data_IF_083332243033
#
_entry.id   IF_083332243033
#
_cell.length_a   1.000
_cell.length_b   1.000
_cell.length_c   1.000
_cell.angle_alpha   90.00
_cell.angle_beta   90.00
_cell.angle_gamma   90.00
#
_symmetry.space_group_name_H-M   'P 1'
#
loop_
_entity.id
_entity.type
_entity.pdbx_description
1 polymer ?
#
# COMPACT_ATOMS: atom_id res chain seq x y z
N UNK A 1 -36.73 -3.06 3.56
CA UNK A 1 -35.92 -2.07 4.03
C UNK A 1 -36.10 -0.63 3.24
N UNK A 2 -36.27 0.17 5.07
CA UNK A 2 -36.43 1.48 4.73
C UNK A 2 -35.43 2.59 4.25
N UNK A 3 -35.73 3.26 3.68
CA UNK A 3 -34.57 4.12 3.19
C UNK A 3 -33.84 5.17 4.55
N UNK A 4 -32.33 4.78 4.18
CA UNK A 4 -31.12 5.35 4.65
C UNK A 4 -30.96 6.41 4.59
N UNK A 5 -30.06 7.04 5.43
CA UNK A 5 -29.91 8.81 4.85
C UNK A 5 -28.51 9.28 4.48
N UNK A 6 -28.66 9.95 3.54
CA UNK A 6 -27.39 10.47 2.29
C UNK A 6 -26.22 10.11 3.23
N UNK A 7 -26.01 10.31 4.23
CA UNK A 7 -24.30 10.60 5.23
C UNK A 7 -24.16 8.71 5.14
N UNK A 8 -25.57 8.01 5.69
CA UNK A 8 -25.21 6.60 6.24
C UNK A 8 -24.95 6.03 4.70
N UNK A 9 -26.07 6.43 3.49
CA UNK A 9 -25.58 5.65 2.35
C UNK A 9 -23.84 5.92 1.91
N UNK A 10 -23.71 7.47 2.25
CA UNK A 10 -22.01 7.96 2.03
C UNK A 10 -20.92 7.14 2.58
N UNK A 11 -21.51 6.91 3.98
CA UNK A 11 -20.38 6.23 4.89
C UNK A 11 -20.33 4.76 4.32
N UNK A 12 -21.15 3.84 4.44
CA UNK A 12 -21.19 2.94 3.92
C UNK A 12 -21.28 2.42 2.15
N UNK A 13 -21.48 3.36 1.37
CA UNK A 13 -20.32 2.98 -0.18
C UNK A 13 -18.76 3.35 0.37
N UNK A 14 -18.17 4.43 1.11
CA UNK A 14 -17.23 4.21 1.07
C UNK A 14 -17.06 3.32 1.55
N UNK A 15 -17.04 2.70 3.04
CA UNK A 15 -16.50 1.19 3.23
C UNK A 15 -16.42 0.16 2.53
N UNK A 16 -17.51 0.44 1.40
CA UNK A 16 -17.76 -0.99 0.09
C UNK A 16 -16.58 -0.74 -0.90
N UNK A 17 -16.57 0.43 -1.09
CA UNK A 17 -15.63 0.96 -2.36
C UNK A 17 -14.12 0.58 -1.97
N UNK A 18 -13.51 0.87 -0.62
CA UNK A 18 -12.52 0.70 0.09
C UNK A 18 -12.12 -0.58 1.45
N UNK A 19 -13.10 -1.35 0.29
CA UNK A 19 -12.29 -2.80 1.12
C UNK A 19 -11.23 -3.24 1.68
N UNK A 20 -10.96 -3.97 2.86
CA UNK A 20 -9.40 -4.37 2.93
C UNK A 20 -8.63 -4.82 2.17
N UNK A 21 -9.58 -6.10 1.52
CA UNK A 21 -9.07 -6.59 0.14
C UNK A 21 -8.64 -5.74 -1.46
N UNK A 22 -9.69 -4.89 -1.62
CA UNK A 22 -9.55 -4.14 -2.51
C UNK A 22 -8.31 -2.77 -2.41
N UNK A 23 -8.01 -2.52 -0.86
CA UNK A 23 -6.93 -1.89 -0.99
C UNK A 23 -5.58 -2.55 -1.16
N UNK A 24 -5.77 -3.94 -0.29
CA UNK A 24 -4.43 -4.54 -0.54
C UNK A 24 -4.14 -4.72 -2.04
N UNK A 25 -4.76 -4.95 -2.79
CA UNK A 25 -4.45 -5.16 -4.44
C UNK A 25 -4.10 -4.50 -5.10
N UNK A 26 -4.93 -2.66 -5.00
CA UNK A 26 -4.25 -1.84 -5.43
C UNK A 26 -2.98 -1.58 -4.94
N UNK A 27 -2.57 -1.52 -3.26
CA UNK A 27 -1.30 -1.31 -2.95
C UNK A 27 -0.04 -1.98 -3.36
N UNK A 28 -0.58 -3.45 -3.47
CA UNK A 28 0.08 -4.31 -4.36
C UNK A 28 0.54 -4.60 -5.68
N UNK A 29 -0.47 -3.83 -6.92
CA UNK A 29 -0.12 -3.03 -7.97
C UNK A 29 0.55 -1.89 -8.22
N UNK A 30 0.41 -0.86 -6.95
CA UNK A 30 1.10 0.74 -7.18
C UNK A 30 2.76 0.19 -6.43
N UNK A 31 3.21 -0.85 -5.81
CA UNK A 31 4.34 -0.70 -5.55
C UNK A 31 5.09 -2.34 -6.03
N UNK A 32 4.35 -2.69 -7.43
CA UNK A 32 4.63 -4.12 -8.26
C UNK A 32 5.68 -5.23 -7.34
N UNK A 33 6.33 -5.80 -8.17
CA UNK A 33 6.60 -7.36 -7.49
C UNK A 33 7.85 -7.28 -6.91
N UNK A 34 8.65 -6.18 -7.20
CA UNK A 34 9.96 -5.92 -7.32
C UNK A 34 10.23 -4.39 -7.09
N UNK A 35 11.31 -3.41 -6.76
CA UNK A 35 12.26 -2.79 -7.16
C UNK A 35 13.79 -2.91 -6.43
N UNK A 36 14.40 -2.46 -7.32
CA UNK A 36 15.78 -1.75 -7.34
C UNK A 36 16.06 -0.22 -6.78
N UNK A 37 16.92 -0.46 -5.31
CA UNK A 37 17.30 0.63 -5.14
C UNK A 37 18.50 1.94 -6.02
N UNK A 38 18.87 0.94 -7.16
CA UNK A 38 19.95 1.92 -7.61
C UNK A 38 21.41 1.48 -6.30
N UNK A 39 22.23 2.44 -6.73
CA UNK A 39 23.49 2.45 -5.73
C UNK A 39 22.94 4.02 -5.32
N UNK A 40 23.11 3.94 -3.79
CA UNK A 40 23.04 4.59 -2.99
C UNK A 40 24.40 5.11 -2.56
N UNK A 41 24.82 6.09 -1.45
CA UNK A 41 25.80 6.46 -1.01
C UNK A 41 25.23 5.99 1.05
N UNK A 42 26.15 5.43 1.33
CA UNK A 42 25.74 5.11 2.70
C UNK A 42 26.79 5.60 3.61
N UNK A 43 26.54 5.48 5.02
CA UNK A 43 28.09 5.65 6.22
C UNK A 43 28.45 7.44 6.41
N UNK A 44 29.49 7.04 7.39
CA UNK A 44 29.88 8.72 7.77
C UNK A 44 30.51 9.08 6.72
N UNK A 45 30.34 10.47 6.01
CA UNK A 45 30.98 11.09 4.82
C UNK A 45 30.39 10.63 3.82
N UNK A 46 30.12 9.52 3.50
CA UNK A 46 29.43 8.56 2.36
C UNK A 46 30.15 7.69 1.89
N UNK A 47 31.20 7.53 2.35
CA UNK A 47 32.58 6.68 1.96
C UNK A 47 32.14 4.73 1.77
N UNK A 48 30.95 4.98 1.87
CA UNK A 48 30.39 3.57 1.10
C UNK A 48 29.30 3.57 0.03
N UNK A 49 29.34 2.76 -0.79
CA UNK A 49 28.09 2.46 -1.36
C UNK A 49 27.02 1.34 -0.87
N UNK A 50 25.82 1.16 -1.19
CA UNK A 50 24.76 0.50 -0.95
C UNK A 50 24.21 0.30 -2.12
N UNK A 51 23.93 -0.78 -2.44
CA UNK A 51 22.93 -1.58 -3.63
C UNK A 51 21.53 -2.59 -3.14
N UNK A 52 20.29 -2.65 -3.42
CA UNK A 52 19.41 -3.07 -2.89
C UNK A 52 18.75 -3.61 -4.15
N UNK A 53 18.13 -5.00 -3.79
CA UNK A 53 17.26 -5.42 -4.75
C UNK A 53 15.92 -5.93 -3.41
N UNK A 54 15.10 -5.28 -4.00
CA UNK A 54 13.75 -6.17 -3.14
C UNK A 54 12.60 -7.02 -4.17
N UNK A 55 11.97 -7.45 -3.20
CA UNK A 55 10.85 -8.48 -4.20
C UNK A 55 9.72 -8.30 -2.80
N UNK A 56 8.57 -8.14 -3.52
CA UNK A 56 7.47 -8.05 -2.59
C UNK A 56 6.83 -9.04 -2.35
N UNK A 57 6.15 -9.32 -1.03
CA UNK A 57 5.90 -10.75 -0.74
C UNK A 57 4.03 -10.11 -0.80
N UNK A 58 3.36 -11.33 -0.36
CA UNK A 58 2.11 -11.29 -0.36
C UNK A 58 1.49 -9.90 0.32
N UNK A 59 1.01 -8.93 -0.48
CA UNK A 59 0.34 -7.77 0.60
C UNK A 59 -0.89 -8.05 1.35
N UNK A 60 -1.11 -7.62 2.29
CA UNK A 60 -2.45 -8.30 3.05
C UNK A 60 -2.76 -6.79 3.84
N UNK A 61 -4.39 -6.80 3.64
CA UNK A 61 -4.97 -5.34 4.50
C UNK A 61 -5.71 -5.75 4.96
N UNK A 62 -5.96 -5.28 6.33
CA UNK A 62 -7.14 -5.63 7.10
C UNK A 62 -7.83 -4.46 7.95
N UNK A 63 -8.89 -4.73 8.29
CA UNK A 63 -9.52 -3.16 9.11
C UNK A 63 -8.53 -3.31 10.50
N UNK A 64 -8.11 -1.98 10.38
CA UNK A 64 -7.59 -1.31 11.64
C UNK A 64 -8.06 -1.33 13.10
N UNK A 65 -7.26 -1.95 14.66
CA UNK A 65 -7.70 -1.90 15.62
C UNK A 65 -7.85 -0.93 16.13
N UNK A 66 -6.98 0.22 15.32
CA UNK A 66 -6.91 1.38 16.25
C UNK A 66 -7.90 2.62 15.54
N UNK A 67 -8.47 3.31 16.28
CA UNK A 67 -9.93 3.63 16.10
C UNK A 67 -9.57 5.10 14.73
N UNK A 68 -8.45 5.39 14.87
CA UNK A 68 -7.87 7.06 13.89
C UNK A 68 -7.78 6.54 12.97
N UNK A 69 -7.96 4.65 12.65
CA UNK A 69 -7.43 4.51 10.82
C UNK A 69 -8.50 3.50 10.69
N UNK A 70 -8.95 3.70 9.05
CA UNK A 70 -9.46 2.35 8.89
C UNK A 70 -9.12 1.42 8.66
N UNK A 71 -7.44 0.99 7.56
CA UNK A 71 -7.36 0.01 7.37
C UNK A 71 -5.59 -0.14 7.60
N UNK A 72 -5.43 -1.45 8.32
CA UNK A 72 -4.16 -1.52 8.30
C UNK A 72 -3.41 -2.43 6.79
N UNK A 73 -2.33 -2.26 6.80
CA UNK A 73 -1.76 -2.89 5.32
C UNK A 73 -0.71 -3.68 5.35
N UNK A 74 -0.06 -4.50 5.60
CA UNK A 74 1.24 -5.12 5.68
C UNK A 74 2.15 -5.54 4.48
N UNK A 75 2.96 -5.26 4.18
CA UNK A 75 3.74 -5.19 2.87
C UNK A 75 5.33 -6.02 3.40
N UNK A 76 4.92 -7.85 3.00
CA UNK A 76 6.41 -8.00 3.09
C UNK A 76 7.34 -8.13 2.05
N UNK A 77 8.56 -7.98 2.58
CA UNK A 77 9.37 -7.49 0.94
C UNK A 77 11.06 -8.08 1.62
N UNK A 78 11.01 -9.03 0.86
CA UNK A 78 12.62 -9.53 0.54
C UNK A 78 13.63 -8.78 -0.09
N UNK A 79 15.14 -8.90 1.05
CA UNK A 79 15.96 -7.74 0.21
C UNK A 79 17.27 -8.49 0.44
N UNK A 80 18.04 -8.47 -1.13
CA UNK A 80 19.02 -8.18 -1.15
C UNK A 80 20.02 -7.23 -1.19
N UNK A 81 20.94 -6.91 -0.38
CA UNK A 81 21.82 -5.89 -0.28
C UNK A 81 22.95 -5.82 -0.36
N UNK A 82 24.03 -5.32 -0.96
CA UNK A 82 25.47 -5.22 -1.00
C UNK A 82 25.91 -3.81 -0.79
N UNK A 83 27.16 -3.91 0.35
CA UNK A 83 27.35 -2.83 0.56
C UNK A 83 28.73 -2.65 0.71
N UNK A 84 29.80 -1.96 0.00
CA UNK A 84 30.71 -1.56 -0.22
C UNK A 84 31.05 -0.57 0.56
N UNK A 85 32.22 -0.88 2.05
CA UNK A 85 32.30 -0.18 2.79
C UNK A 85 34.40 0.28 2.39
N UNK A 86 34.60 0.18 0.86
CA UNK A 86 35.73 0.52 0.59
C UNK A 86 37.09 -0.18 0.88
N UNK A 87 36.88 -1.30 1.94
CA UNK A 87 37.61 -2.17 2.82
C UNK A 87 36.87 -3.80 2.05
N UNK A 88 36.02 -3.61 1.92
CA UNK A 88 35.58 -4.86 1.85
C UNK A 88 34.02 -4.63 1.35
N UNK A 89 33.34 -6.05 0.49
CA UNK A 89 31.89 -5.59 -0.02
C UNK A 89 31.68 -6.83 0.86
N UNK A 90 29.86 -6.66 1.59
CA UNK A 90 29.41 -7.43 2.07
C UNK A 90 28.14 -7.60 1.74
N UNK A 91 27.46 -8.57 1.56
CA UNK A 91 26.11 -8.97 1.23
C UNK A 91 25.02 -9.34 2.02
N UNK A 92 24.15 -9.13 2.60
CA UNK A 92 23.05 -9.21 3.44
C UNK A 92 21.60 -9.49 2.93
N UNK A 93 21.07 -10.17 3.44
CA UNK A 93 19.58 -10.74 3.16
C UNK A 93 19.12 -10.38 4.17
N UNK A 94 17.49 -9.33 3.95
CA UNK A 94 16.86 -8.81 5.01
C UNK A 94 15.68 -9.22 4.70
N UNK A 95 15.00 -9.68 5.79
CA UNK A 95 13.34 -10.07 5.62
C UNK A 95 12.77 -8.73 6.05
N UNK A 96 11.79 -7.55 5.75
CA UNK A 96 10.93 -6.74 6.06
C UNK A 96 9.84 -6.82 6.03
N UNK A 97 8.86 -6.41 7.11
CA UNK A 97 7.49 -6.47 6.99
C UNK A 97 7.36 -4.68 7.41
N UNK A 98 6.73 -3.97 6.47
CA UNK A 98 6.22 -3.07 6.84
C UNK A 98 4.76 -2.86 6.79
N UNK A 99 4.12 -2.03 8.09
CA UNK A 99 2.82 -1.90 8.12
C UNK A 99 2.21 -0.33 8.36
N UNK A 100 1.76 -0.30 7.33
CA UNK A 100 1.36 0.63 7.19
C UNK A 100 -0.46 1.15 7.39
N UNK A 101 -0.33 2.32 8.02
CA UNK A 101 -2.18 2.55 8.04
C UNK A 101 -2.61 3.63 7.54
N UNK A 102 -3.93 3.70 7.16
CA UNK A 102 -4.42 3.90 5.80
C UNK A 102 -5.78 4.89 6.73
N UNK A 103 -6.10 5.77 6.21
CA UNK A 103 -7.39 6.40 7.04
C UNK A 103 -8.22 7.83 5.41
N UNK A 104 -9.70 7.11 4.92
CA UNK A 104 -10.29 8.23 4.26
C UNK A 104 -10.54 9.68 5.05
N UNK A 105 -9.98 10.21 4.11
CA UNK A 105 -10.37 11.77 4.59
C UNK A 105 -11.93 12.56 3.62
N UNK A 106 -12.92 12.87 3.70
CA UNK A 106 -13.34 13.19 3.08
C UNK A 106 -13.42 14.91 3.07
N UNK A 107 -12.93 15.41 1.75
CA UNK A 107 -12.70 16.90 1.69
C UNK A 107 -13.92 17.84 0.78
N UNK A 108 -14.32 18.69 0.34
CA UNK A 108 -15.11 19.74 0.15
C UNK A 108 -14.65 19.60 -1.28
N UNK A 109 -15.31 20.24 -2.68
CA UNK A 109 -16.45 19.82 -2.76
C UNK A 109 -17.08 18.34 -2.97
N UNK A 110 -16.07 17.41 -3.33
CA UNK A 110 -16.57 15.86 -3.04
C UNK A 110 -14.92 15.19 -3.90
N UNK A 111 -13.74 14.95 -2.76
CA UNK A 111 -13.11 14.42 -3.03
C UNK A 111 -12.60 13.20 -1.78
N UNK A 112 -11.48 12.27 -2.10
CA UNK A 112 -11.28 11.16 -0.94
C UNK A 112 -10.01 12.10 -0.97
N UNK A 113 -9.62 12.12 -0.04
CA UNK A 113 -8.22 11.91 0.37
C UNK A 113 -7.64 10.87 1.13
N UNK A 114 -6.54 10.37 0.28
CA UNK A 114 -5.79 8.68 1.49
C UNK A 114 -5.13 9.32 2.25
N UNK A 115 -5.21 9.15 3.26
CA UNK A 115 -4.05 9.75 4.47
C UNK A 115 -3.72 8.22 4.95
N UNK A 116 -2.00 8.66 5.11
CA UNK A 116 -1.10 7.42 5.65
C UNK A 116 -0.60 7.75 6.95
N UNK A 117 -0.76 7.08 7.66
CA UNK A 117 -0.12 7.30 9.03
C UNK A 117 1.64 7.31 8.52
N UNK A 118 2.18 8.81 8.59
CA UNK A 118 3.80 8.61 8.88
C UNK A 118 4.46 7.19 9.52
N UNK A 119 5.08 6.30 8.39
CA UNK A 119 6.03 5.24 9.18
C UNK A 119 7.09 5.86 10.46
N UNK A 120 7.07 4.90 11.65
CA UNK A 120 7.93 5.00 12.50
C UNK A 120 8.40 3.51 12.31
N UNK A 121 9.95 3.56 13.41
CA UNK A 121 10.54 2.12 13.36
C UNK A 121 9.52 1.21 13.87
N UNK A 122 8.15 1.64 14.76
CA UNK A 122 7.56 0.51 15.21
C UNK A 122 6.86 -0.05 14.18
N UNK A 123 6.77 0.61 12.97
CA UNK A 123 5.87 -0.08 12.21
C UNK A 123 6.29 -0.76 11.29
N UNK A 124 7.76 -1.06 10.91
CA UNK A 124 8.75 -1.79 10.29
C UNK A 124 9.53 -2.87 11.63
N UNK A 125 8.97 -4.19 11.13
CA UNK A 125 10.15 -5.49 11.56
C UNK A 125 11.51 -6.30 10.71
N UNK A 126 12.26 -5.71 10.96
CA UNK A 126 13.64 -6.32 9.80
C UNK A 126 13.78 -7.68 10.53
N UNK A 127 14.20 -8.64 10.02
CA UNK A 127 15.05 -10.10 10.29
C UNK A 127 16.35 -9.57 9.38
N UNK A 128 17.76 -9.77 9.99
CA UNK A 128 19.01 -9.72 8.91
C UNK A 128 19.68 -11.10 8.67
N UNK A 129 20.07 -11.41 7.94
CA UNK A 129 20.52 -12.52 7.77
C UNK A 129 22.24 -12.30 7.09
N UNK A 130 23.44 -12.27 7.66
CA UNK A 130 24.41 -12.16 7.16
C UNK A 130 24.71 -13.42 6.15
N UNK A 131 25.31 -13.31 4.80
CA UNK A 131 25.72 -14.52 3.62
C UNK A 131 26.94 -14.51 3.99
N UNK A 132 27.08 -15.52 4.67
CA UNK A 132 28.99 -15.94 4.93
C UNK A 132 29.75 -15.64 5.89
N UNK A 133 28.83 -14.82 6.49
CA UNK A 133 30.02 -14.25 7.66
C UNK A 133 30.44 -15.05 8.70
N UNK A 134 31.19 -15.14 9.30
CA UNK A 134 31.96 -15.53 11.01
C UNK A 134 30.95 -15.55 12.06
N UNK A 135 31.06 -16.10 12.68
CA UNK A 135 30.17 -16.74 14.18
C UNK A 135 30.41 -15.16 15.05
N UNK A 136 31.80 -14.65 15.31
CA UNK A 136 32.04 -13.99 15.38
C UNK A 136 31.35 -11.97 15.73
N UNK A 137 30.81 -11.56 14.59
CA UNK A 137 30.41 -10.55 14.27
C UNK A 137 28.91 -10.70 14.60
N UNK A 138 27.90 -11.22 14.80
CA UNK A 138 26.76 -12.10 15.05
C UNK A 138 26.30 -10.71 16.23
N UNK A 139 27.64 -10.35 16.86
CA UNK A 139 27.08 -9.51 18.21
C UNK A 139 26.71 -7.92 17.86
N UNK A 140 27.56 -7.46 16.54
CA UNK A 140 26.98 -6.24 16.00
C UNK A 140 25.98 -5.82 15.43
N UNK A 141 25.06 -7.53 14.93
CA UNK A 141 24.32 -6.93 13.94
C UNK A 141 23.06 -6.46 14.79
N UNK A 142 22.72 -6.79 15.89
CA UNK A 142 22.06 -5.95 16.87
C UNK A 142 21.70 -4.43 16.74
N UNK A 143 23.03 -3.75 16.22
CA UNK A 143 22.79 -2.31 16.00
C UNK A 143 22.43 -2.22 14.45
N UNK A 144 22.71 -3.22 13.57
CA UNK A 144 22.46 -2.82 12.51
C UNK A 144 20.80 -2.75 11.29
N UNK A 145 20.11 -3.90 12.83
CA UNK A 145 19.07 -4.01 12.42
C UNK A 145 17.70 -2.38 13.07
N UNK A 146 18.35 -2.02 13.97
CA UNK A 146 18.17 -0.76 14.60
C UNK A 146 18.26 0.52 13.16
N UNK A 147 19.36 0.60 12.25
CA UNK A 147 20.03 1.42 11.63
C UNK A 147 19.23 0.76 10.22
N UNK A 148 19.06 -0.43 10.34
CA UNK A 148 18.51 -1.13 8.66
C UNK A 148 16.68 -0.27 8.97
N UNK A 149 15.99 -0.54 9.86
CA UNK A 149 15.00 0.05 10.52
C UNK A 149 14.63 1.52 10.44
N UNK A 150 15.32 2.42 10.77
CA UNK A 150 15.34 3.72 10.43
C UNK A 150 15.89 4.43 9.03
N UNK A 151 16.96 3.60 8.57
CA UNK A 151 17.10 3.75 6.91
C UNK A 151 15.59 3.50 6.29
N UNK A 152 15.11 2.17 6.15
CA UNK A 152 13.48 2.04 5.95
C UNK A 152 12.70 3.02 5.93
N UNK A 153 12.55 3.52 7.11
CA UNK A 153 11.34 4.24 7.43
C UNK A 153 11.44 5.59 6.59
N UNK A 154 12.81 5.95 6.89
CA UNK A 154 13.36 7.75 6.11
C UNK A 154 12.89 7.30 4.39
N UNK A 155 13.15 6.25 3.98
CA UNK A 155 13.66 6.17 2.41
C UNK A 155 11.97 6.15 1.79
N UNK A 156 11.35 5.13 3.19
CA UNK A 156 9.60 5.05 2.64
C UNK A 156 8.53 5.93 2.53
N UNK A 157 9.24 7.19 3.98
CA UNK A 157 8.23 8.50 4.32
C UNK A 157 8.62 9.36 3.09
N UNK A 158 10.86 9.58 2.73
CA UNK A 158 10.75 10.15 1.72
C UNK A 158 9.95 9.85 0.29
N UNK A 159 9.81 8.50 -0.02
CA UNK A 159 9.12 8.20 -1.54
C UNK A 159 7.75 8.31 -1.13
N UNK A 160 7.20 8.17 -0.32
CA UNK A 160 5.68 8.77 -0.10
C UNK A 160 5.55 10.09 0.19
N UNK A 161 6.24 11.24 0.07
CA UNK A 161 6.05 12.25 -0.25
C UNK A 161 6.73 13.01 -1.63
N UNK A 162 6.58 12.31 -2.38
CA UNK A 162 7.16 12.18 -3.54
C UNK A 162 5.93 13.05 -4.44
N UNK A 163 5.97 14.19 -5.33
CA UNK A 163 4.59 15.00 -5.79
C UNK A 163 3.89 13.55 -7.05
N UNK A 164 4.58 12.62 -7.71
CA UNK A 164 3.28 11.70 -8.32
C UNK A 164 2.50 10.46 -7.23
N UNK A 165 3.37 10.31 -6.04
CA UNK A 165 2.35 9.44 -4.88
C UNK A 165 1.47 10.13 -4.16
N UNK A 166 2.04 11.47 -4.13
CA UNK A 166 1.29 12.52 -3.52
C UNK A 166 0.56 12.80 -4.37
N UNK A 167 0.13 13.05 -5.81
CA UNK A 167 -1.20 13.55 -6.37
C UNK A 167 -2.00 12.51 -6.30
N UNK A 168 -1.78 11.02 -6.68
CA UNK A 168 -2.23 10.38 -6.39
C UNK A 168 -2.81 9.83 -5.06
N UNK A 169 -2.60 10.95 -3.89
CA UNK A 169 -4.08 10.14 -3.07
C UNK A 169 -4.88 10.97 -2.91
N UNK A 170 -4.57 12.00 -3.99
CA UNK A 170 -6.21 12.78 -3.74
C UNK A 170 -7.15 11.93 -5.11
N UNK A 171 -8.31 11.50 -5.07
CA UNK A 171 -9.38 11.07 -5.47
C UNK A 171 -10.52 12.19 -6.24
N UNK A 172 -10.51 12.80 -7.17
CA UNK A 172 -11.57 13.53 -7.11
C UNK A 172 -12.87 12.39 -7.65
N UNK A 173 -13.94 12.19 -6.68
CA UNK A 173 -14.98 11.32 -6.88
C UNK A 173 -16.10 11.84 -8.04
N UNK A 174 -16.27 13.40 -8.34
CA UNK A 174 -16.75 13.97 -8.88
C UNK A 174 -16.15 13.42 -10.43
N UNK A 175 -15.42 14.15 -10.17
CA UNK A 175 -14.41 13.65 -12.06
C UNK A 175 -14.26 12.27 -12.19
N UNK A 176 -14.43 11.06 -11.22
CA UNK A 176 -14.29 9.80 -11.52
C UNK A 176 -15.53 9.70 -12.03
N UNK A 177 -16.40 10.17 -11.53
CA UNK A 177 -18.20 9.84 -11.47
C UNK A 177 -18.57 10.22 -13.10
N UNK A 178 -17.94 11.59 -13.60
CA UNK A 178 -18.17 12.10 -14.69
C UNK A 178 -17.57 11.60 -16.22
N UNK A 179 -16.36 10.49 -15.56
CA UNK A 179 -15.60 9.79 -16.45
C UNK A 179 -16.53 8.50 -16.40
N UNK A 180 -16.78 7.98 -15.53
CA UNK A 180 -17.83 6.61 -15.86
C UNK A 180 -19.07 6.99 -16.26
N UNK A 181 -19.76 7.93 -16.38
CA UNK A 181 -20.49 8.12 -17.38
C UNK A 181 -20.48 8.01 -18.59
N UNK A 182 -19.51 9.51 -19.14
CA UNK A 182 -19.18 9.26 -20.25
C UNK A 182 -18.34 8.01 -21.45
N UNK A 183 -17.87 6.97 -20.67
CA UNK A 183 -17.42 5.51 -20.92
C UNK A 183 -18.51 4.57 -21.01
N UNK A 184 -19.71 4.90 -20.58
CA UNK A 184 -21.29 4.47 -20.75
C UNK A 184 -20.82 2.98 -19.53
N UNK A 185 -20.10 2.94 -18.79
CA UNK A 185 -19.68 1.95 -17.73
C UNK A 185 -21.17 1.32 -17.10
N UNK A 186 -21.50 2.68 -16.64
CA UNK A 186 -23.08 2.41 -16.00
C UNK A 186 -24.22 1.92 -17.05
N UNK A 187 -24.43 1.58 -17.96
CA UNK A 187 -25.67 1.40 -18.99
C UNK A 187 -25.15 -0.17 -19.10
N UNK A 188 -24.49 -0.76 -18.79
CA UNK A 188 -24.38 -2.01 -18.80
C UNK A 188 -24.26 -2.73 -17.30
N UNK A 189 -25.79 -2.82 -16.73
CA UNK A 189 -26.02 -3.40 -15.58
C UNK A 189 -27.25 -4.30 -16.52
N UNK A 190 -27.37 -5.65 -15.69
CA UNK A 190 -28.61 -6.86 -16.47
C UNK A 190 -29.16 -6.19 -16.56
N UNK A 191 -30.44 -6.00 -17.47
CA UNK A 191 -31.22 -5.91 -18.44
C UNK A 191 -32.16 -6.76 -17.28
N UNK A 192 -33.02 -6.96 -16.57
CA UNK A 192 -34.24 -7.88 -15.61
C UNK A 192 -34.81 -7.83 -16.70
N UNK A 193 -35.22 -9.34 -17.48
CA UNK A 193 -35.74 -9.56 -17.62
C UNK A 193 -37.45 -8.92 -17.85
N UNK A 194 -38.43 -8.19 -18.62
CA UNK A 194 -39.31 -8.36 -18.29
C UNK A 194 -39.96 -9.64 -18.48
N UNK A 195 -40.43 -9.68 -16.84
CA UNK A 195 -41.37 -10.64 -17.03
C UNK A 195 -42.53 -10.25 -17.71
N UNK A 196 -42.91 -11.09 -19.40
CA UNK A 196 -44.29 -10.79 -20.04
C UNK A 196 -44.86 -11.77 -19.59
N UNK A 197 -45.90 -11.18 -18.56
CA UNK A 197 -47.52 -11.86 -18.24
C UNK A 197 -48.24 -11.51 -19.67
N UNK A 198 -48.12 -13.00 -20.38
CA UNK A 198 -49.65 -12.32 -21.85
C UNK A 198 -50.28 -13.29 -21.29
N UNK A 199 -51.58 -12.29 -20.60
CA UNK A 199 -52.48 -13.11 -20.30
C UNK A 199 -53.71 -13.10 -21.35
N UNK A 200 -54.35 -13.77 -22.10
CA UNK A 200 -55.46 -13.80 -22.66
C UNK A 200 -55.59 -13.92 -24.36
N UNK A 201 -56.58 -14.68 -25.29
CA UNK A 201 -57.40 -15.09 -24.74
C UNK A 201 -57.69 -16.22 -25.13
N UNK A 202 -58.52 -17.60 -24.65
CA UNK A 202 -59.24 -18.45 -25.18
C UNK A 202 -60.32 -17.73 -26.83
N UNK A 203 -60.01 -19.28 -27.35
CA UNK A 203 -61.02 -19.87 -28.17
C UNK A 203 -61.50 -21.14 -29.12
N UNK A 204 -62.30 -21.69 -28.58
CA UNK A 204 -62.81 -23.15 -29.50
C UNK A 204 -61.91 -24.29 -29.34
#
# INVERSE_FOLDING_TARGET
MGAISAADFATNMLAAAASPDRVGVMVAQLIGDSFDTGSIRVGPAGLGTAQAVGVVGQVVASHCDDPDWDIEVLVPVAIHARVDAGIRVVAYDVDLAVRARIRLVLEPPCSVLIDLKELCADDVLSTIDPCGMPSRLIGWMRNITAVVDDYVVTFINELLQRDDIVAMRRIDVAELLDRAWESGAFVSGPLRPASGESDIPVAI
#
